data_IF_143439657188
#
_entry.id   IF_143439657188
#
_cell.length_a   1.000
_cell.length_b   1.000
_cell.length_c   1.000
_cell.angle_alpha   90.00
_cell.angle_beta   90.00
_cell.angle_gamma   90.00
#
_symmetry.space_group_name_H-M   'P 1'
#
loop_
_entity.id
_entity.type
_entity.pdbx_description
1 polymer ?
#
# COMPACT_ATOMS: atom_id res chain seq x y z
N UNK A 1 -22.08 -71.67 -7.09
CA UNK A 1 -21.40 -71.99 -7.49
C UNK A 1 -20.85 -70.48 -8.07
N UNK A 2 -21.71 -69.54 -8.27
CA UNK A 2 -21.76 -67.89 -8.22
C UNK A 2 -21.30 -67.16 -6.83
N UNK A 3 -22.20 -67.79 -5.54
CA UNK A 3 -21.66 -67.18 -4.06
C UNK A 3 -20.20 -67.59 -3.83
N UNK A 4 -19.53 -68.63 -4.10
CA UNK A 4 -17.98 -69.06 -4.21
C UNK A 4 -16.84 -67.74 -4.87
N UNK A 5 -17.47 -67.67 -6.02
CA UNK A 5 -16.76 -66.70 -7.20
C UNK A 5 -16.83 -64.70 -5.98
N UNK A 6 -18.15 -64.65 -5.87
CA UNK A 6 -18.25 -63.55 -5.56
C UNK A 6 -17.55 -63.49 -4.19
N UNK A 7 -17.21 -64.91 -2.99
CA UNK A 7 -16.77 -64.79 -1.87
C UNK A 7 -15.05 -64.47 -2.12
N UNK A 8 -14.54 -65.24 -3.03
CA UNK A 8 -13.76 -65.42 -3.22
C UNK A 8 -12.56 -63.84 -4.07
N UNK A 9 -13.44 -63.14 -4.60
CA UNK A 9 -13.34 -62.02 -5.30
C UNK A 9 -13.77 -60.95 -4.31
N UNK A 10 -14.17 -61.01 -3.16
CA UNK A 10 -14.51 -59.88 -2.15
C UNK A 10 -13.67 -60.25 -0.81
N UNK A 11 -12.67 -61.22 -1.11
CA UNK A 11 -11.91 -61.92 -0.24
C UNK A 11 -10.64 -60.78 0.00
N UNK A 12 -10.06 -60.71 -0.77
CA UNK A 12 -8.50 -59.73 -1.30
C UNK A 12 -9.41 -58.40 -0.41
N UNK A 13 -10.42 -57.93 -0.71
CA UNK A 13 -10.79 -56.22 -0.45
C UNK A 13 -11.29 -56.65 1.06
N UNK A 14 -11.69 -57.37 1.81
CA UNK A 14 -12.32 -57.76 3.08
C UNK A 14 -10.70 -57.85 3.87
N UNK A 15 -9.21 -58.35 3.05
CA UNK A 15 -8.41 -58.40 3.99
C UNK A 15 -7.32 -57.42 3.55
N UNK A 16 -7.84 -56.35 2.60
CA UNK A 16 -7.09 -55.31 2.49
C UNK A 16 -7.53 -54.37 3.80
N UNK A 17 -8.93 -54.28 4.07
CA UNK A 17 -9.57 -53.12 4.69
C UNK A 17 -9.60 -53.71 6.04
N UNK A 18 -9.00 -55.45 6.54
CA UNK A 18 -8.97 -55.75 7.87
C UNK A 18 -7.38 -55.19 7.76
N UNK A 19 -6.12 -54.78 7.22
CA UNK A 19 -5.38 -54.68 7.29
C UNK A 19 -5.22 -53.05 7.49
N UNK A 20 -5.94 -52.43 7.21
CA UNK A 20 -6.08 -50.74 7.08
C UNK A 20 -6.61 -50.64 8.56
N UNK A 21 -7.80 -51.29 9.38
CA UNK A 21 -8.55 -51.34 10.53
C UNK A 21 -7.50 -51.42 11.63
N UNK A 22 -6.31 -52.76 11.76
CA UNK A 22 -5.39 -53.33 11.96
C UNK A 22 -4.55 -51.72 11.94
N UNK A 23 -4.20 -51.28 11.03
CA UNK A 23 -3.38 -50.06 11.02
C UNK A 23 -3.61 -49.39 11.94
N UNK A 24 -4.90 -49.09 11.46
CA UNK A 24 -5.62 -47.85 12.19
C UNK A 24 -5.23 -48.12 13.72
N UNK A 25 -6.01 -49.20 14.10
CA UNK A 25 -5.88 -49.20 15.43
C UNK A 25 -4.51 -49.63 16.12
N UNK A 26 -3.26 -49.92 15.71
CA UNK A 26 -2.06 -49.42 16.48
C UNK A 26 -1.37 -48.31 16.24
N UNK A 27 -1.72 -46.95 15.15
CA UNK A 27 -1.61 -45.59 14.93
C UNK A 27 -2.31 -44.96 15.78
N UNK A 28 -3.40 -45.08 16.50
CA UNK A 28 -4.40 -44.00 16.92
C UNK A 28 -4.15 -42.79 17.69
N UNK A 29 -3.03 -42.78 18.64
CA UNK A 29 -2.39 -42.14 19.05
C UNK A 29 -1.57 -41.17 18.42
N UNK A 30 -1.21 -41.86 17.43
CA UNK A 30 -0.09 -40.56 16.31
C UNK A 30 -1.13 -40.01 15.65
N UNK A 31 -2.23 -40.52 15.02
CA UNK A 31 -3.55 -40.01 14.59
C UNK A 31 -4.00 -38.92 14.83
N UNK A 32 -4.31 -39.28 15.93
CA UNK A 32 -4.68 -38.05 17.02
C UNK A 32 -3.80 -36.42 17.10
N UNK A 33 -2.72 -37.23 17.40
CA UNK A 33 -1.52 -35.69 17.71
C UNK A 33 -1.71 -35.19 16.23
N UNK A 34 -1.71 -35.92 14.95
CA UNK A 34 -1.64 -35.84 13.92
C UNK A 34 -3.07 -34.59 13.48
N UNK A 35 -4.06 -35.29 14.00
CA UNK A 35 -5.45 -34.64 13.89
C UNK A 35 -5.52 -33.26 14.38
N UNK A 36 -5.03 -33.06 15.54
CA UNK A 36 -4.82 -31.79 16.77
C UNK A 36 -3.76 -31.07 16.07
N UNK A 37 -2.34 -30.99 14.93
CA UNK A 37 -1.50 -30.57 14.71
C UNK A 37 -2.06 -30.15 13.41
N UNK A 38 -2.91 -30.50 12.41
CA UNK A 38 -3.43 -30.16 11.22
C UNK A 38 -4.77 -29.37 10.94
N UNK A 39 -5.72 -29.75 12.42
CA UNK A 39 -7.11 -29.36 12.10
C UNK A 39 -7.24 -27.67 12.57
N UNK A 40 -6.07 -26.96 13.42
CA UNK A 40 -6.29 -25.43 13.20
C UNK A 40 -5.68 -24.61 11.82
N UNK A 41 -5.56 -25.67 10.81
CA UNK A 41 -5.16 -25.12 9.46
C UNK A 41 -6.32 -24.68 9.04
N UNK A 42 -7.34 -25.00 9.30
CA UNK A 42 -9.15 -24.94 8.85
C UNK A 42 -9.87 -24.30 9.62
N UNK A 43 -9.85 -24.59 11.18
CA UNK A 43 -10.72 -23.64 11.44
C UNK A 43 -10.59 -22.44 11.79
N UNK A 44 -9.00 -21.80 11.49
CA UNK A 44 -9.04 -20.38 11.62
C UNK A 44 -9.34 -19.54 10.56
N UNK A 45 -9.75 -20.24 8.91
CA UNK A 45 -10.35 -19.63 7.96
C UNK A 45 -11.87 -19.43 7.79
N UNK A 46 -12.28 -18.20 7.40
CA UNK A 46 -13.16 -17.43 6.96
C UNK A 46 -13.54 -18.41 6.05
N UNK A 47 -15.45 -18.41 6.00
CA UNK A 47 -16.25 -18.78 5.31
C UNK A 47 -15.91 -18.54 3.42
N UNK A 48 -15.32 -17.74 3.21
CA UNK A 48 -15.65 -16.73 1.40
C UNK A 48 -14.06 -17.40 1.37
N UNK A 49 -12.90 -18.00 2.41
CA UNK A 49 -11.65 -18.21 2.30
C UNK A 49 -11.54 -19.70 1.85
N UNK A 50 -12.55 -20.74 2.18
CA UNK A 50 -12.43 -22.13 2.30
C UNK A 50 -13.10 -22.29 0.68
N UNK A 51 -13.63 -21.71 -0.04
CA UNK A 51 -14.46 -21.91 -1.09
C UNK A 51 -13.14 -21.44 -2.45
N UNK A 52 -12.12 -20.62 -2.19
CA UNK A 52 -11.63 -20.10 -2.96
C UNK A 52 -10.14 -20.72 -2.67
N UNK A 53 -9.92 -21.72 -1.64
CA UNK A 53 -8.79 -22.27 -0.81
C UNK A 53 -7.74 -23.43 -2.52
N UNK A 54 -6.96 -23.08 -2.64
CA UNK A 54 -5.99 -23.90 -3.45
C UNK A 54 -5.88 -24.85 -2.71
N UNK A 55 -5.46 -25.97 -3.64
CA UNK A 55 -5.56 -27.44 -4.17
C UNK A 55 -4.62 -28.05 -2.97
N UNK A 56 -3.33 -27.75 -2.45
CA UNK A 56 -2.63 -28.58 -1.24
C UNK A 56 -3.62 -27.44 -0.04
N UNK A 57 -4.08 -26.74 0.08
CA UNK A 57 -4.89 -26.39 1.29
C UNK A 57 -6.13 -27.50 1.89
N UNK A 58 -7.04 -27.53 0.27
CA UNK A 58 -7.65 -28.91 0.70
C UNK A 58 -7.62 -29.70 1.01
N UNK A 59 -5.92 -30.72 0.67
CA UNK A 59 -5.81 -32.14 0.91
C UNK A 59 -5.19 -31.92 2.33
N UNK A 60 -4.61 -30.73 2.62
CA UNK A 60 -4.55 -30.90 4.32
C UNK A 60 -5.93 -30.71 5.46
N UNK A 61 -6.97 -30.61 4.80
CA UNK A 61 -8.34 -30.16 5.57
C UNK A 61 -8.82 -31.93 5.38
N UNK A 62 -8.89 -32.60 4.14
CA UNK A 62 -9.18 -34.07 4.24
C UNK A 62 -8.20 -34.45 4.84
N UNK A 63 -7.28 -34.36 4.87
CA UNK A 63 -6.14 -35.40 5.77
C UNK A 63 -6.25 -35.58 7.25
N UNK A 64 -6.64 -34.12 7.61
CA UNK A 64 -6.74 -33.63 9.18
C UNK A 64 -7.97 -34.17 9.58
N UNK A 65 -9.05 -34.44 8.70
CA UNK A 65 -10.56 -35.06 8.95
C UNK A 65 -10.22 -36.53 8.72
N UNK A 66 -9.47 -37.41 8.30
CA UNK A 66 -9.11 -38.46 8.27
C UNK A 66 -8.50 -38.99 9.27
N UNK A 67 -7.37 -38.13 9.42
CA UNK A 67 -6.65 -38.39 10.87
C UNK A 67 -7.87 -38.51 12.53
N UNK A 68 -8.51 -37.54 12.33
CA UNK A 68 -9.77 -37.06 13.34
C UNK A 68 -10.39 -38.05 13.60
N UNK A 69 -10.43 -38.78 12.25
CA UNK A 69 -11.90 -39.56 12.71
C UNK A 69 -10.74 -41.12 13.08
N UNK A 70 -10.00 -41.37 12.17
CA UNK A 70 -9.04 -42.56 12.63
C UNK A 70 -8.02 -42.71 14.16
N UNK A 71 -8.27 -41.35 14.41
CA UNK A 71 -7.92 -41.28 15.80
C UNK A 71 -9.10 -40.91 17.00
N UNK A 72 -8.95 -39.73 17.19
CA UNK A 72 -9.96 -39.49 18.39
C UNK A 72 -11.28 -39.49 17.90
N UNK A 73 -11.86 -40.32 17.15
CA UNK A 73 -13.03 -40.75 16.71
C UNK A 73 -13.21 -42.07 16.21
N UNK A 74 -11.58 -42.86 16.76
CA UNK A 74 -11.82 -44.13 16.16
C UNK A 74 -12.32 -45.41 16.77
N UNK A 75 -12.87 -45.26 18.14
CA UNK A 75 -13.21 -45.95 18.64
C UNK A 75 -14.82 -46.22 18.07
N UNK A 76 -15.47 -44.85 17.52
CA UNK A 76 -16.83 -44.88 16.68
C UNK A 76 -16.75 -45.29 15.57
N UNK A 77 -15.66 -45.37 14.66
CA UNK A 77 -15.49 -45.81 13.34
C UNK A 77 -14.80 -47.18 13.56
N UNK A 78 -14.25 -47.64 14.31
CA UNK A 78 -14.25 -49.11 14.47
C UNK A 78 -15.09 -49.66 14.87
N UNK A 79 -16.27 -49.45 15.95
CA UNK A 79 -17.23 -50.11 16.36
C UNK A 79 -18.42 -50.11 15.42
N UNK A 80 -18.63 -49.29 14.89
CA UNK A 80 -19.48 -49.06 13.69
C UNK A 80 -19.21 -50.39 12.36
N UNK A 81 -17.55 -50.56 12.13
CA UNK A 81 -17.12 -51.35 11.33
C UNK A 81 -17.43 -52.67 12.03
N UNK A 82 -17.01 -53.22 13.36
CA UNK A 82 -16.96 -54.17 13.57
C UNK A 82 -18.58 -54.60 14.02
N UNK A 83 -19.41 -53.70 14.34
CA UNK A 83 -21.03 -54.20 14.08
C UNK A 83 -21.36 -54.84 12.97
N UNK A 84 -20.49 -53.94 11.43
CA UNK A 84 -21.34 -54.32 10.54
C UNK A 84 -20.63 -55.34 9.78
N UNK A 85 -19.23 -55.86 10.11
CA UNK A 85 -18.71 -57.14 9.10
C UNK A 85 -18.69 -58.12 10.18
N UNK A 86 -19.00 -57.93 11.78
CA UNK A 86 -19.44 -58.89 12.71
C UNK A 86 -17.79 -59.51 12.91
N UNK A 87 -16.60 -58.83 12.92
CA UNK A 87 -15.16 -59.10 13.41
C UNK A 87 -15.24 -58.89 14.94
N UNK A 88 -14.20 -59.63 15.49
CA UNK A 88 -13.57 -60.08 16.86
C UNK A 88 -12.29 -59.24 16.53
N UNK A 89 -12.54 -58.23 16.48
CA UNK A 89 -11.28 -57.35 16.56
C UNK A 89 -11.54 -56.44 18.00
N UNK A 90 -10.62 -57.02 18.90
CA UNK A 90 -10.18 -56.34 20.71
C UNK A 90 -9.84 -54.67 20.43
N UNK A 91 -11.12 -54.02 20.60
CA UNK A 91 -10.99 -52.60 20.61
C UNK A 91 -10.96 -52.37 22.32
N UNK A 92 -9.83 -52.12 22.68
CA UNK A 92 -9.94 -51.66 24.21
C UNK A 92 -10.89 -49.88 24.43
N UNK A 93 -12.14 -49.76 24.12
CA UNK A 93 -12.88 -48.45 24.35
C UNK A 93 -13.18 -48.16 25.76
N UNK A 94 -12.35 -48.09 26.64
CA UNK A 94 -12.41 -47.82 28.11
C UNK A 94 -12.41 -46.20 28.33
N UNK A 95 -12.85 -45.92 28.84
CA UNK A 95 -13.53 -43.96 29.00
C UNK A 95 -11.53 -43.65 29.16
N UNK A 96 -10.59 -44.16 29.67
CA UNK A 96 -9.35 -43.80 30.24
C UNK A 96 -8.74 -44.10 28.52
N UNK A 97 -8.87 -44.96 27.49
CA UNK A 97 -8.25 -45.07 26.50
C UNK A 97 -8.65 -44.02 25.59
N UNK A 98 -9.67 -43.89 25.52
CA UNK A 98 -10.53 -42.78 24.64
C UNK A 98 -9.96 -41.12 25.33
N UNK A 99 -10.32 -40.82 26.61
CA UNK A 99 -9.43 -39.45 26.94
C UNK A 99 -8.06 -39.30 26.80
N UNK A 100 -7.25 -40.55 26.88
CA UNK A 100 -5.58 -40.59 26.26
C UNK A 100 -5.76 -40.06 24.88
N UNK A 101 -6.74 -40.16 23.79
CA UNK A 101 -6.58 -40.14 22.85
C UNK A 101 -7.09 -38.46 22.50
N UNK A 102 -8.19 -38.21 23.25
CA UNK A 102 -8.14 -36.91 23.71
C UNK A 102 -7.01 -35.87 24.03
N UNK A 103 -6.49 -35.86 25.07
CA UNK A 103 -5.31 -35.47 25.10
C UNK A 103 -4.19 -35.32 24.62
N UNK A 104 -3.95 -36.36 23.32
CA UNK A 104 -2.72 -36.52 22.44
C UNK A 104 -3.53 -35.00 21.40
N UNK A 105 -4.92 -35.11 20.77
CA UNK A 105 -5.27 -34.09 19.86
C UNK A 105 -5.39 -33.02 20.41
N UNK A 106 -5.52 -33.10 22.06
CA UNK A 106 -5.38 -31.26 22.75
C UNK A 106 -4.08 -30.71 22.44
N UNK A 107 -3.30 -31.65 22.75
CA UNK A 107 -1.97 -31.85 22.59
C UNK A 107 -1.06 -31.03 21.33
N UNK A 108 -1.37 -31.75 19.99
CA UNK A 108 -1.31 -31.32 18.71
C UNK A 108 -1.75 -30.13 18.69
N UNK A 109 -3.03 -29.80 19.24
CA UNK A 109 -3.50 -28.27 18.89
C UNK A 109 -2.27 -27.05 19.68
N UNK A 110 -1.85 -27.28 20.96
CA UNK A 110 -1.12 -26.56 21.62
C UNK A 110 0.30 -26.41 20.46
N UNK A 111 0.63 -27.57 20.61
CA UNK A 111 1.96 -27.76 19.64
C UNK A 111 2.08 -26.82 18.45
N UNK A 112 0.63 -26.94 17.51
CA UNK A 112 0.12 -25.98 16.70
C UNK A 112 0.49 -24.71 16.37
N UNK A 113 -0.31 -24.55 18.14
CA UNK A 113 -0.31 -22.77 18.25
C UNK A 113 0.89 -22.49 18.78
N UNK A 114 1.68 -23.37 19.43
CA UNK A 114 3.92 -22.66 19.23
C UNK A 114 3.92 -22.53 18.92
N UNK A 115 4.25 -23.70 17.52
CA UNK A 115 4.55 -23.65 15.83
C UNK A 115 4.80 -22.12 15.47
N UNK A 116 3.17 -21.97 15.48
CA UNK A 116 2.78 -21.05 14.71
C UNK A 116 3.22 -19.33 14.88
N UNK A 117 3.29 -19.85 16.84
CA UNK A 117 3.90 -18.43 17.28
C UNK A 117 5.23 -18.21 17.04
N UNK A 118 6.13 -19.24 16.88
CA UNK A 118 7.66 -19.62 16.91
C UNK A 118 7.85 -19.60 15.50
N UNK A 119 7.26 -19.80 14.61
CA UNK A 119 7.49 -20.04 12.81
C UNK A 119 7.19 -18.78 12.33
N UNK A 120 6.28 -18.39 12.62
CA UNK A 120 5.37 -17.00 11.88
C UNK A 120 5.91 -15.75 11.77
N UNK A 121 6.93 -15.51 13.30
CA UNK A 121 7.84 -14.15 12.98
C UNK A 121 8.81 -14.41 12.12
N UNK A 122 9.49 -15.54 12.26
CA UNK A 122 10.83 -15.76 11.23
C UNK A 122 10.75 -15.85 10.03
N UNK A 123 9.42 -16.56 9.46
CA UNK A 123 9.24 -16.59 7.75
C UNK A 123 9.02 -15.45 7.95
N UNK A 124 8.43 -14.67 8.54
CA UNK A 124 8.01 -12.85 8.31
C UNK A 124 9.85 -12.11 7.99
N UNK A 125 10.14 -12.33 8.98
CA UNK A 125 11.51 -11.84 8.44
C UNK A 125 12.44 -12.15 7.16
N UNK A 126 11.82 -13.48 6.80
CA UNK A 126 12.95 -14.01 5.52
C UNK A 126 11.60 -13.41 4.46
N UNK A 127 10.64 -13.29 4.54
CA UNK A 127 9.41 -13.04 3.37
C UNK A 127 10.12 -11.32 2.81
N UNK A 128 10.18 -10.00 4.10
CA UNK A 128 10.88 -9.42 4.16
C UNK A 128 12.09 -9.17 3.89
N UNK A 129 13.11 -10.28 3.70
CA UNK A 129 14.28 -9.89 3.06
C UNK A 129 14.14 -10.34 1.38
N UNK A 130 13.49 -11.48 1.49
CA UNK A 130 12.88 -11.55 -0.01
C UNK A 130 12.07 -10.22 -1.30
N UNK A 131 11.21 -9.94 -0.28
CA UNK A 131 10.37 -8.68 -0.85
C UNK A 131 11.63 -7.93 -1.56
N UNK A 132 11.60 -7.47 -2.51
CA UNK A 132 12.27 -6.66 -3.72
C UNK A 132 11.71 -5.39 -2.28
N UNK A 133 12.50 -4.55 -2.11
CA UNK A 133 11.87 -3.09 -1.28
C UNK A 133 11.29 -2.36 -2.68
N UNK A 134 10.40 -1.96 -2.51
CA UNK A 134 10.04 -0.90 -4.19
C UNK A 134 10.26 0.31 -3.77
N UNK A 135 10.63 0.85 -4.92
CA UNK A 135 11.08 2.21 -5.09
C UNK A 135 9.92 3.11 -4.31
N UNK A 136 8.79 2.75 -4.61
CA UNK A 136 7.43 3.51 -4.47
C UNK A 136 7.09 3.62 -2.80
N UNK A 137 7.96 2.54 -1.86
CA UNK A 137 7.83 2.67 -0.58
C UNK A 137 7.94 3.92 0.38
N UNK A 138 7.30 5.29 -0.01
CA UNK A 138 6.95 6.58 1.17
C UNK A 138 6.32 5.83 2.28
N UNK A 139 6.47 6.32 3.70
CA UNK A 139 6.47 6.07 4.40
C UNK A 139 6.53 5.03 5.61
N UNK A 140 8.28 4.66 5.88
CA UNK A 140 8.89 4.69 6.84
C UNK A 140 8.48 5.42 7.40
N UNK A 141 7.80 5.20 9.19
CA UNK A 141 7.66 6.07 10.07
C UNK A 141 8.89 6.70 10.41
N UNK A 142 9.35 8.05 9.88
CA UNK A 142 10.42 9.12 10.03
C UNK A 142 10.23 9.74 11.15
N UNK A 143 11.52 9.04 12.64
CA UNK A 143 11.57 9.94 13.91
C UNK A 143 12.37 11.11 12.85
N UNK A 144 11.75 12.37 13.39
CA UNK A 144 12.14 13.77 12.91
C UNK A 144 13.93 13.79 13.32
N UNK A 145 14.10 12.93 13.87
CA UNK A 145 15.68 13.11 14.71
C UNK A 145 16.44 12.79 12.99
N UNK A 146 16.23 11.60 12.91
CA UNK A 146 16.71 11.39 11.82
C UNK A 146 16.48 11.71 10.09
N UNK A 147 15.14 12.42 10.24
CA UNK A 147 14.97 13.15 8.84
C UNK A 147 15.77 14.05 8.42
N UNK A 148 17.19 14.36 8.85
CA UNK A 148 18.41 15.15 8.41
C UNK A 148 19.30 14.23 7.65
N UNK A 149 19.44 13.06 7.81
CA UNK A 149 19.90 12.28 6.95
C UNK A 149 19.64 11.69 6.10
N UNK A 150 18.09 12.07 5.46
CA UNK A 150 16.86 11.63 4.73
C UNK A 150 16.87 12.54 3.49
N UNK A 151 17.29 13.81 4.36
CA UNK A 151 17.05 14.76 3.52
C UNK A 151 18.36 14.64 2.00
N UNK A 152 18.26 15.23 1.05
CA UNK A 152 18.90 15.09 0.06
C UNK A 152 20.41 15.92 0.00
N UNK A 153 21.70 15.91 0.06
CA UNK A 153 22.42 17.11 -0.04
C UNK A 153 22.07 18.07 -0.53
N UNK A 154 21.88 19.31 -0.24
CA UNK A 154 21.46 20.48 -0.82
C UNK A 154 22.75 20.73 -2.47
N UNK A 155 22.23 20.44 -3.70
CA UNK A 155 22.73 20.87 -4.63
C UNK A 155 23.23 22.16 -4.56
N UNK A 156 24.17 22.98 -5.32
CA UNK A 156 24.70 23.87 -5.47
C UNK A 156 24.89 24.06 -6.73
N UNK A 157 23.66 25.05 -7.14
CA UNK A 157 23.91 25.33 -8.66
C UNK A 157 23.41 27.09 -9.41
N UNK A 158 23.71 27.14 -10.35
CA UNK A 158 23.34 28.34 -10.65
C UNK A 158 22.03 28.32 -11.13
N UNK A 159 20.68 28.93 -11.44
CA UNK A 159 19.74 28.59 -12.16
C UNK A 159 19.63 29.04 -13.38
N UNK A 160 20.47 30.37 -14.00
CA UNK A 160 20.40 31.04 -15.14
C UNK A 160 21.57 29.97 -15.71
N UNK A 161 21.83 29.06 -15.61
CA UNK A 161 22.88 27.67 -16.65
C UNK A 161 22.14 27.19 -17.17
N UNK A 162 20.92 26.73 -16.22
CA UNK A 162 19.72 25.92 -17.07
C UNK A 162 18.89 26.49 -17.51
N UNK A 163 18.42 27.63 -17.57
CA UNK A 163 17.10 28.82 -18.48
C UNK A 163 17.73 28.31 -19.63
N UNK A 164 16.68 27.65 -20.32
CA UNK A 164 16.92 27.22 -21.85
C UNK A 164 14.84 27.44 -22.60
N UNK A 165 14.26 28.19 -22.91
CA UNK A 165 12.99 28.25 -23.46
C UNK A 165 12.53 27.50 -24.04
N UNK A 166 13.87 27.10 -24.89
CA UNK A 166 13.54 26.07 -25.98
C UNK A 166 13.62 24.56 -25.39
N UNK A 167 13.62 24.14 -24.67
CA UNK A 167 13.62 23.20 -23.87
C UNK A 167 12.60 23.15 -23.05
N UNK A 168 11.93 24.03 -22.34
CA UNK A 168 11.01 24.63 -21.67
C UNK A 168 11.27 25.35 -20.22
N UNK A 169 10.30 25.53 -19.49
CA UNK A 169 10.61 26.48 -18.04
C UNK A 169 11.41 25.42 -17.19
N UNK A 170 12.27 25.58 -16.85
CA UNK A 170 12.96 25.02 -15.93
C UNK A 170 12.86 24.88 -14.46
N UNK A 171 12.28 23.83 -13.69
CA UNK A 171 11.98 23.85 -12.38
C UNK A 171 12.74 23.31 -11.52
N UNK A 172 13.66 22.70 -11.60
CA UNK A 172 14.66 22.92 -11.07
C UNK A 172 15.92 21.40 -11.19
N UNK A 173 16.38 20.89 -10.26
CA UNK A 173 17.37 19.58 -10.84
C UNK A 173 16.55 18.14 -10.03
N UNK A 174 16.11 17.38 -10.87
CA UNK A 174 16.11 15.42 -10.58
C UNK A 174 16.79 15.21 -9.36
N UNK A 175 16.67 13.80 -9.37
CA UNK A 175 17.77 12.92 -8.08
C UNK A 175 18.64 12.19 -8.59
N UNK A 176 19.20 12.95 -10.09
CA UNK A 176 20.30 12.57 -10.70
C UNK A 176 20.96 13.56 -11.01
N UNK A 177 20.52 14.69 -10.15
CA UNK A 177 21.36 16.18 -10.66
C UNK A 177 20.83 15.86 -12.13
N UNK A 178 20.07 15.98 -12.93
CA UNK A 178 19.59 16.00 -14.38
C UNK A 178 18.49 17.55 -14.10
N UNK A 179 19.26 18.79 -14.89
CA UNK A 179 17.90 19.41 -15.24
C UNK A 179 16.44 19.28 -15.40
N UNK A 180 15.32 19.78 -14.87
CA UNK A 180 13.63 19.60 -15.07
C UNK A 180 13.40 20.38 -15.78
N UNK A 181 12.69 20.19 -16.82
CA UNK A 181 11.78 21.61 -17.64
C UNK A 181 10.40 20.98 -17.96
N UNK A 182 9.47 22.26 -17.41
CA UNK A 182 7.82 22.35 -18.05
C UNK A 182 7.95 22.70 -19.41
N UNK A 183 7.20 22.01 -20.55
CA UNK A 183 6.91 22.58 -21.37
C UNK A 183 6.53 23.92 -21.66
N UNK A 184 6.83 24.93 -21.91
CA UNK A 184 6.81 25.80 -21.94
C UNK A 184 5.16 26.09 -22.61
N UNK A 185 4.53 25.81 -23.72
CA UNK A 185 3.14 25.55 -24.30
C UNK A 185 2.14 25.40 -22.32
N UNK A 186 2.58 24.34 -22.33
CA UNK A 186 1.61 23.71 -20.83
C UNK A 186 1.93 24.70 -19.73
N UNK A 187 2.98 25.45 -19.41
CA UNK A 187 2.88 26.74 -18.88
C UNK A 187 1.83 27.53 -18.12
N UNK A 188 2.42 28.00 -20.12
CA UNK A 188 1.71 29.59 -20.57
C UNK A 188 -0.14 28.81 -20.61
N UNK A 189 -0.57 27.75 -20.55
CA UNK A 189 -2.13 27.17 -20.62
C UNK A 189 -2.43 27.07 -19.04
N UNK A 190 -1.58 26.60 -18.44
CA UNK A 190 -1.91 25.92 -16.64
C UNK A 190 -2.10 27.02 -15.66
N UNK A 191 -2.70 26.73 -14.51
CA UNK A 191 -2.31 27.13 -13.71
C UNK A 191 -1.46 26.84 -12.51
N UNK A 192 -0.45 27.40 -11.73
CA UNK A 192 0.62 26.77 -10.79
C UNK A 192 -0.12 27.14 -9.42
N UNK A 193 0.12 25.99 -8.59
CA UNK A 193 0.21 26.03 -7.15
C UNK A 193 1.54 26.01 -6.58
N UNK A 194 1.96 27.03 -5.73
CA UNK A 194 3.26 26.89 -5.06
C UNK A 194 3.26 26.56 -3.80
N UNK A 195 3.24 25.71 -2.94
CA UNK A 195 2.79 25.65 -1.45
C UNK A 195 3.91 24.99 -1.13
N UNK A 196 4.08 25.83 0.20
CA UNK A 196 5.76 25.29 0.71
C UNK A 196 5.44 26.57 2.32
N UNK A 197 5.72 25.81 3.68
CA UNK A 197 5.91 26.37 4.75
C UNK A 197 6.88 27.73 5.04
N UNK A 198 7.15 28.75 5.89
CA UNK A 198 7.86 29.83 5.59
C UNK A 198 9.03 29.23 6.05
N UNK A 199 9.83 29.81 5.24
CA UNK A 199 11.78 29.35 5.01
C UNK A 199 11.68 27.63 3.94
N UNK A 200 10.55 27.14 3.25
CA UNK A 200 10.92 26.36 2.42
C UNK A 200 11.12 27.02 0.73
N UNK A 201 11.72 27.70 0.59
CA UNK A 201 12.06 28.69 -0.33
C UNK A 201 11.39 28.74 -1.70
N UNK A 202 9.66 28.62 -1.28
CA UNK A 202 8.61 29.13 -1.92
C UNK A 202 9.02 30.20 -3.05
N UNK A 203 9.54 31.97 -2.27
CA UNK A 203 9.73 32.88 -2.88
C UNK A 203 10.78 32.72 -3.87
N UNK A 204 11.79 31.98 -3.54
CA UNK A 204 13.08 31.63 -4.55
C UNK A 204 13.06 31.13 -5.97
N UNK A 205 11.68 30.08 -5.68
CA UNK A 205 11.07 29.48 -6.72
C UNK A 205 10.02 29.67 -7.11
N UNK A 206 9.22 30.62 -6.47
CA UNK A 206 8.35 31.75 -7.66
C UNK A 206 8.99 32.19 -8.28
N UNK A 207 10.25 33.13 -7.78
CA UNK A 207 11.30 34.35 -8.47
C UNK A 207 11.87 33.83 -9.58
N UNK A 208 12.30 32.42 -9.75
CA UNK A 208 12.91 31.75 -11.06
C UNK A 208 11.89 31.32 -12.56
N UNK A 209 10.47 30.62 -11.34
CA UNK A 209 9.69 30.28 -12.85
C UNK A 209 8.77 32.18 -13.38
N UNK A 210 8.83 32.96 -12.66
CA UNK A 210 8.76 33.77 -13.24
C UNK A 210 9.39 35.06 -13.79
N UNK A 211 10.76 34.88 -13.82
CA UNK A 211 11.92 35.00 -14.43
C UNK A 211 11.78 34.69 -15.66
N UNK A 212 11.97 33.49 -15.85
CA UNK A 212 11.63 32.49 -17.40
C UNK A 212 10.20 32.88 -18.09
N UNK A 213 8.98 33.46 -17.15
CA UNK A 213 8.02 34.02 -18.29
C UNK A 213 8.34 35.03 -18.48
N UNK A 214 8.92 36.07 -17.75
CA UNK A 214 9.04 36.93 -18.12
C UNK A 214 10.09 37.13 -19.55
N UNK A 215 11.36 36.11 -19.87
CA UNK A 215 12.31 35.97 -20.32
C UNK A 215 11.15 35.30 -21.91
N UNK A 216 9.95 34.37 -21.41
CA UNK A 216 8.92 34.27 -22.65
C UNK A 216 8.32 35.40 -23.53
N UNK A 217 8.49 36.16 -22.94
CA UNK A 217 7.75 37.46 -23.19
C UNK A 217 6.28 37.61 -22.50
N UNK A 218 5.64 36.50 -21.91
CA UNK A 218 4.70 36.80 -21.09
C UNK A 218 4.24 38.14 -20.03
N UNK A 219 3.33 38.73 -19.79
CA UNK A 219 2.93 39.97 -18.85
C UNK A 219 2.89 39.14 -17.42
N UNK A 220 3.64 39.69 -16.91
CA UNK A 220 4.01 39.21 -15.13
C UNK A 220 3.25 40.45 -14.28
N UNK A 221 2.51 40.04 -13.28
CA UNK A 221 1.75 41.01 -12.46
C UNK A 221 2.24 40.12 -11.23
N UNK A 222 3.03 40.71 -10.22
CA UNK A 222 3.20 40.15 -8.84
C UNK A 222 2.83 41.13 -7.76
N UNK A 223 2.16 40.18 -7.37
CA UNK A 223 1.11 40.82 -5.46
C UNK A 223 1.85 40.29 -4.75
N UNK A 224 2.60 40.88 -4.06
CA UNK A 224 3.57 41.04 -2.46
C UNK A 224 3.14 41.73 -1.66
N UNK A 225 2.09 40.73 -0.55
CA UNK A 225 1.79 41.64 0.86
C UNK A 225 3.19 41.11 1.90
N UNK A 226 4.24 40.73 1.46
CA UNK A 226 5.26 40.42 2.19
C UNK A 226 6.03 41.53 2.24
N UNK A 227 6.39 42.36 1.41
CA UNK A 227 7.35 42.80 0.61
C UNK A 227 9.25 42.17 0.79
N UNK A 228 8.99 41.52 -0.19
CA UNK A 228 10.27 40.36 -0.48
C UNK A 228 11.40 41.84 -1.06
N UNK A 229 11.98 42.52 -0.36
CA UNK A 229 13.29 42.77 -0.66
C UNK A 229 14.28 42.63 -1.59
N UNK A 230 13.88 41.53 -2.59
CA UNK A 230 14.64 41.08 -3.19
C UNK A 230 14.13 40.74 -4.57
N UNK A 231 12.80 40.53 -5.12
CA UNK A 231 11.96 40.11 -5.54
C UNK A 231 11.38 41.19 -6.59
N UNK A 232 11.51 42.50 -6.61
CA UNK A 232 12.15 43.55 -7.08
C UNK A 232 12.74 43.89 -8.00
N UNK A 233 13.99 43.78 -7.91
CA UNK A 233 15.27 43.53 -8.20
C UNK A 233 15.85 42.29 -9.33
N UNK A 234 14.88 41.23 -9.07
CA UNK A 234 15.26 39.93 -9.85
C UNK A 234 14.58 40.26 -10.59
N UNK A 235 13.04 40.32 -10.78
CA UNK A 235 11.72 40.91 -12.39
C UNK A 235 12.61 41.93 -13.31
N UNK A 236 12.98 43.22 -12.42
CA UNK A 236 13.60 44.36 -13.12
C UNK A 236 14.77 43.40 -14.01
N UNK A 237 15.49 42.91 -13.10
CA UNK A 237 16.62 42.32 -14.27
C UNK A 237 16.31 41.38 -15.20
N UNK A 238 15.01 40.75 -15.04
CA UNK A 238 14.75 39.75 -15.79
C UNK A 238 13.94 40.64 -17.41
N UNK A 239 13.17 41.85 -16.80
CA UNK A 239 12.78 42.04 -17.79
C UNK A 239 14.21 43.46 -18.77
N UNK A 240 15.41 43.44 -18.02
CA UNK A 240 15.99 44.35 -18.77
C UNK A 240 16.66 43.73 -19.52
N UNK A 241 17.14 41.79 -19.12
CA UNK A 241 17.15 40.61 -19.67
C UNK A 241 16.38 40.80 -21.30
N UNK A 242 14.91 40.75 -21.02
CA UNK A 242 14.10 40.44 -21.92
C UNK A 242 13.91 41.84 -22.92
N UNK A 243 14.30 43.48 -22.96
CA UNK A 243 13.83 43.85 -23.53
C UNK A 243 12.80 44.88 -22.63
N UNK A 244 11.72 44.50 -22.09
CA UNK A 244 10.98 44.60 -21.08
C UNK A 244 10.60 46.04 -20.46
N UNK A 245 8.89 46.48 -20.32
CA UNK A 245 9.24 47.61 -19.50
C UNK A 245 9.05 46.99 -18.25
N UNK A 246 9.42 47.49 -16.67
CA UNK A 246 9.24 47.11 -15.19
C UNK A 246 8.58 48.37 -14.75
N UNK A 247 7.27 47.98 -14.35
CA UNK A 247 7.19 48.78 -13.28
C UNK A 247 6.69 48.28 -11.63
N UNK A 248 7.34 49.37 -10.48
CA UNK A 248 6.98 48.81 -9.09
C UNK A 248 5.88 49.69 -8.88
N UNK A 249 4.76 49.49 -7.81
CA UNK A 249 4.17 50.30 -7.54
C UNK A 249 4.00 49.98 -5.88
N UNK A 250 4.46 50.73 -5.08
CA UNK A 250 4.59 50.46 -3.57
C UNK A 250 3.26 51.19 -2.48
N UNK A 251 2.14 49.88 -2.58
CA UNK A 251 0.88 50.82 -1.95
C UNK A 251 1.36 51.23 -0.69
N UNK A 252 2.58 51.34 -0.15
CA UNK A 252 2.76 51.53 1.32
C UNK A 252 3.04 53.41 1.38
N UNK A 253 3.47 53.46 0.51
CA UNK A 253 4.08 55.30 -0.24
C UNK A 253 2.59 55.98 -0.28
N UNK A 254 2.80 56.88 -0.12
CA UNK A 254 1.94 58.22 0.12
C UNK A 254 2.23 59.23 -1.27
N UNK A 255 2.67 58.16 -1.91
CA UNK A 255 3.01 59.32 -3.32
C UNK A 255 2.20 58.40 -4.53
N UNK A 256 1.57 59.53 -5.08
CA UNK A 256 0.85 59.19 -6.65
C UNK A 256 1.39 58.05 -7.53
N UNK A 257 1.33 57.28 -7.88
CA UNK A 257 1.67 56.38 -9.08
C UNK A 257 1.06 55.52 -10.28
N UNK A 258 -0.47 55.56 -10.13
CA UNK A 258 -1.01 54.83 -11.23
C UNK A 258 -2.58 55.27 -10.92
N UNK A 259 -3.01 55.77 -11.97
CA UNK A 259 -4.33 56.57 -11.93
C UNK A 259 -5.09 55.48 -13.19
N UNK A 260 -6.21 54.69 -12.03
CA UNK A 260 -6.89 53.20 -12.64
C UNK A 260 -7.97 53.87 -13.78
N UNK A 261 -8.31 55.55 -13.27
CA UNK A 261 -9.24 55.66 -14.51
C UNK A 261 -8.81 56.97 -15.72
N UNK A 262 -7.38 57.30 -15.84
CA UNK A 262 -6.61 58.10 -16.56
C UNK A 262 -7.27 56.97 -18.14
N UNK A 263 -7.86 58.06 -19.23
CA UNK A 263 -8.42 56.97 -20.40
C UNK A 263 -8.84 55.97 -20.67
N UNK A 264 -9.47 55.39 -19.27
CA UNK A 264 -10.46 54.19 -19.51
C UNK A 264 -12.11 54.78 -20.16
N UNK A 265 -12.49 53.83 -20.75
CA UNK A 265 -13.90 53.86 -21.28
C UNK A 265 -14.59 53.78 -20.50
N UNK A 266 -16.77 53.57 -20.51
CA UNK A 266 -17.23 53.60 -19.64
C UNK A 266 -17.23 52.51 -19.78
N UNK A 267 -17.39 51.15 -20.30
CA UNK A 267 -17.55 49.81 -20.19
C UNK A 267 -16.32 49.46 -19.30
N UNK A 268 -14.96 49.77 -19.39
CA UNK A 268 -13.83 49.44 -18.32
C UNK A 268 -14.35 49.97 -17.22
N UNK A 269 -15.14 51.60 -16.96
CA UNK A 269 -15.22 52.23 -15.30
C UNK A 269 -16.37 51.32 -14.94
N UNK A 270 -17.48 50.42 -15.65
CA UNK A 270 -17.80 49.41 -15.30
C UNK A 270 -17.52 48.09 -14.25
N UNK A 271 -16.51 47.70 -15.46
CA UNK A 271 -16.05 46.64 -14.99
C UNK A 271 -15.05 46.78 -13.82
N UNK A 272 -14.35 48.18 -13.88
CA UNK A 272 -13.57 48.07 -12.16
C UNK A 272 -14.75 48.32 -10.88
N UNK A 273 -15.61 49.34 -11.17
CA UNK A 273 -16.97 48.83 -10.43
C UNK A 273 -17.51 47.87 -9.73
N UNK A 274 -17.81 46.77 -11.06
CA UNK A 274 -18.53 45.68 -10.42
C UNK A 274 -16.94 44.80 -9.75
N UNK A 275 -16.06 45.04 -10.24
CA UNK A 275 -14.96 44.14 -9.64
C UNK A 275 -14.43 44.33 -8.01
N UNK A 276 -14.42 46.08 -8.20
CA UNK A 276 -13.96 47.04 -7.25
C UNK A 276 -15.01 46.49 -5.74
N UNK A 277 -16.39 46.69 -6.14
CA UNK A 277 -17.57 46.81 -5.34
C UNK A 277 -17.99 45.07 -5.18
N UNK A 278 -17.96 44.00 -5.88
CA UNK A 278 -18.44 42.79 -5.76
C UNK A 278 -19.46 43.05 -6.45
N UNK A 279 -20.00 43.94 -7.26
CA UNK A 279 -21.56 43.94 -7.97
C UNK A 279 -21.39 42.64 -9.08
N UNK A 280 -20.88 41.74 -9.36
CA UNK A 280 -20.74 40.47 -10.23
C UNK A 280 -21.94 39.53 -9.28
N UNK A 281 -22.55 39.06 -9.80
CA UNK A 281 -23.24 37.84 -9.14
C UNK A 281 -22.02 36.54 -8.85
N UNK A 282 -21.82 36.03 -7.19
CA UNK A 282 -20.65 35.63 -6.82
C UNK A 282 -21.05 34.43 -7.29
N UNK A 283 -21.13 33.60 -8.59
CA UNK A 283 -21.80 31.95 -8.72
C UNK A 283 -21.09 31.32 -7.17
N UNK A 284 -21.87 30.62 -6.63
CA UNK A 284 -21.37 30.14 -5.12
C UNK A 284 -20.76 28.43 -6.42
N UNK A 285 -19.45 28.13 -6.23
CA UNK A 285 -19.06 26.68 -6.83
C UNK A 285 -19.74 25.56 -5.51
N UNK A 286 -19.72 24.82 -6.13
CA UNK A 286 -20.41 24.03 -5.47
C UNK A 286 -18.91 23.48 -5.55
#
# INVERSE_FOLDING_TARGET
MILNKLTASLSPIVNGMLAVLAFVQQKQLVLALLAGLTMPFFASMKSDERQKAPLWKRLIIAFSLLCFLSGTLAPIVIGSFQWLYKTRLTSDNTVLVWSVRIAFTVTGIIFHIMLRRVFTPELDKIKKHLVKKTTLERELRTDVRTVKSLLPETLHYDPLDYIDLNKGIFTGMDRENEPMYLPLKDWQKQHADIIGTTGAGKGVATGILLYQSILAGEGVFVMDPKDDEWAPHLYRKACEDAGKPFALIDLRKQQYQLNLIEDITPDELEELFVAGFSLAEKRSGI
#
